data_IF_550742836972
#
_entry.id   IF_550742836972
#
_cell.length_a   1.000
_cell.length_b   1.000
_cell.length_c   1.000
_cell.angle_alpha   90.00
_cell.angle_beta   90.00
_cell.angle_gamma   90.00
#
_symmetry.space_group_name_H-M   'P 1'
#
loop_
_entity.id
_entity.type
_entity.pdbx_description
1 polymer ?
#
# COMPACT_ATOMS: atom_id res chain seq x y z
N UNK A 1 -3.70 11.45 -6.27
CA UNK A 1 -4.36 10.11 -5.92
C UNK A 1 -3.72 9.58 -4.87
N UNK A 2 -4.21 9.48 -3.35
CA UNK A 2 -3.13 8.81 -2.32
C UNK A 2 -2.73 7.52 -2.66
N UNK A 3 -3.30 6.33 -3.44
CA UNK A 3 -3.19 5.22 -3.79
C UNK A 3 -2.30 5.19 -5.49
N UNK A 4 -1.31 4.99 -5.35
CA UNK A 4 -0.32 5.07 -7.04
C UNK A 4 -0.25 3.95 -7.77
N UNK A 5 -0.84 2.44 -7.26
CA UNK A 5 -1.06 1.69 -7.85
C UNK A 5 -2.75 1.96 -9.26
N UNK A 6 -3.23 2.47 -8.96
CA UNK A 6 -4.36 2.92 -9.52
C UNK A 6 -3.94 3.57 -10.68
N UNK A 7 -2.66 4.28 -11.19
CA UNK A 7 -1.93 5.16 -12.57
C UNK A 7 -2.85 3.80 -13.56
N UNK A 8 -3.64 5.04 -14.59
CA UNK A 8 -4.16 4.24 -15.58
C UNK A 8 -5.36 3.48 -15.63
N UNK A 9 -5.43 2.96 -14.07
CA UNK A 9 -6.92 2.54 -14.07
C UNK A 9 -8.17 3.77 -14.65
N UNK A 10 -9.56 3.48 -15.23
CA UNK A 10 -10.14 4.53 -14.99
C UNK A 10 -11.09 4.36 -13.64
N UNK A 11 -11.20 5.94 -13.70
CA UNK A 11 -12.27 6.30 -12.08
C UNK A 11 -13.41 5.32 -11.96
N UNK A 12 -14.23 4.92 -13.33
CA UNK A 12 -15.36 4.11 -12.85
C UNK A 12 -15.11 2.89 -12.67
N UNK A 13 -14.10 2.23 -12.86
CA UNK A 13 -13.34 1.01 -12.59
C UNK A 13 -12.68 0.79 -10.52
N UNK A 14 -12.29 1.83 -10.51
CA UNK A 14 -11.92 2.52 -9.16
C UNK A 14 -13.51 2.47 -8.25
N UNK A 15 -14.59 3.01 -8.78
CA UNK A 15 -15.78 3.52 -8.11
C UNK A 15 -16.81 2.49 -8.75
N UNK A 16 -16.48 1.55 -9.45
CA UNK A 16 -17.68 0.19 -9.51
C UNK A 16 -18.00 -0.57 -8.45
N UNK A 17 -19.78 -0.84 -7.95
CA UNK A 17 -19.45 -1.45 -6.96
C UNK A 17 -19.63 -3.10 -7.25
N UNK A 18 -19.29 -3.42 -6.18
CA UNK A 18 -19.04 -5.14 -6.50
C UNK A 18 -19.56 -5.67 -5.48
N UNK A 19 -19.92 -7.01 -5.46
CA UNK A 19 -20.32 -8.00 -4.01
C UNK A 19 -19.27 -8.90 -3.65
N UNK A 20 -19.01 -9.12 -2.85
CA UNK A 20 -18.39 -10.05 -2.16
C UNK A 20 -19.46 -11.42 -2.00
N UNK A 21 -18.38 -12.95 -1.97
CA UNK A 21 -18.91 -13.84 -1.88
C UNK A 21 -20.42 -14.50 -0.97
N UNK A 22 -19.96 -13.28 0.16
CA UNK A 22 -21.24 -12.86 0.92
C UNK A 22 -22.25 -12.17 1.03
N UNK A 23 -22.37 -12.06 -0.54
CA UNK A 23 -23.62 -10.57 -0.80
C UNK A 23 -23.23 -9.19 -0.21
N UNK A 24 -22.08 -8.73 0.84
CA UNK A 24 -21.80 -7.69 0.89
C UNK A 24 -21.12 -6.71 -0.14
N UNK A 25 -21.42 -5.31 -0.10
CA UNK A 25 -20.82 -4.38 -1.49
C UNK A 25 -19.53 -3.55 -1.15
N UNK A 26 -18.43 -3.70 -1.99
CA UNK A 26 -17.75 -2.77 -1.92
C UNK A 26 -17.27 -2.33 -3.19
N UNK A 27 -15.99 -1.43 -2.98
CA UNK A 27 -15.18 -0.82 -3.93
C UNK A 27 -13.62 -0.70 -4.17
N UNK A 28 -13.32 -0.59 -4.96
CA UNK A 28 -11.64 0.17 -5.22
C UNK A 28 -11.47 1.61 -4.45
N UNK A 29 -12.42 2.19 -4.13
CA UNK A 29 -12.55 3.78 -3.43
C UNK A 29 -12.38 3.61 -2.03
N UNK A 30 -10.62 3.23 -1.53
CA UNK A 30 -10.47 3.23 -0.60
C UNK A 30 -10.48 4.70 0.23
N UNK A 31 -10.50 4.82 1.24
CA UNK A 31 -10.49 5.77 2.11
C UNK A 31 -8.78 6.52 2.44
N UNK A 32 -8.94 7.23 1.57
CA UNK A 32 -7.25 7.78 2.04
C UNK A 32 -6.62 7.79 3.14
N UNK A 33 -7.47 8.03 3.86
CA UNK A 33 -6.88 8.82 5.55
C UNK A 33 -6.81 6.99 5.77
N UNK A 34 -6.99 5.28 5.36
CA UNK A 34 -6.66 4.26 6.33
C UNK A 34 -5.39 4.23 5.34
N UNK A 35 -4.83 4.97 3.81
CA UNK A 35 -3.81 4.21 3.66
C UNK A 35 -2.71 4.54 3.92
N UNK A 36 -1.82 3.53 4.45
CA UNK A 36 -0.73 3.37 4.93
C UNK A 36 0.70 2.97 4.02
N UNK A 37 1.77 3.69 3.82
CA UNK A 37 2.66 3.63 3.53
C UNK A 37 3.45 2.57 4.42
N UNK A 38 4.00 0.97 3.78
CA UNK A 38 4.30 -0.07 4.53
C UNK A 38 5.84 -0.15 3.89
N UNK A 39 6.76 -0.55 4.98
CA UNK A 39 8.19 -0.71 4.40
C UNK A 39 8.58 -1.68 3.74
N UNK A 40 9.39 -1.47 2.64
CA UNK A 40 10.47 -2.63 2.43
C UNK A 40 11.14 -3.35 2.70
N UNK A 41 11.26 -4.83 3.22
CA UNK A 41 12.04 -5.17 3.80
C UNK A 41 12.58 -6.32 3.15
N UNK A 42 12.62 -6.55 1.64
CA UNK A 42 12.94 -7.55 0.98
C UNK A 42 12.18 -8.90 0.58
N UNK A 43 11.85 -9.71 -0.44
CA UNK A 43 11.73 -10.72 -0.86
C UNK A 43 11.95 -11.24 0.06
N UNK A 44 10.98 -12.47 0.37
CA UNK A 44 11.65 -13.91 0.79
C UNK A 44 11.75 -13.69 2.10
N UNK A 45 11.68 -12.64 2.80
CA UNK A 45 11.32 -12.60 4.72
C UNK A 45 10.07 -12.94 4.62
N UNK A 46 10.13 -13.73 6.03
CA UNK A 46 9.05 -14.35 6.67
C UNK A 46 7.75 -13.61 7.23
N UNK A 47 8.17 -11.79 7.64
CA UNK A 47 7.14 -10.81 7.53
C UNK A 47 7.33 -10.18 6.33
N UNK A 48 7.67 -10.55 5.30
CA UNK A 48 7.00 -9.87 4.04
C UNK A 48 6.16 -10.54 3.41
N UNK A 49 5.47 -9.58 2.24
CA UNK A 49 4.50 -10.47 1.43
C UNK A 49 5.03 -10.67 0.13
N UNK A 50 4.80 -10.78 -0.79
CA UNK A 50 5.17 -11.97 -2.16
C UNK A 50 6.25 -10.48 -2.91
N UNK A 51 6.04 -9.40 -2.91
CA UNK A 51 5.83 -8.29 -3.76
C UNK A 51 7.50 -7.80 -2.17
N UNK A 52 7.95 -8.08 -1.37
CA UNK A 52 9.05 -7.61 -0.37
C UNK A 52 8.18 -6.94 0.93
N UNK A 53 7.11 -6.39 0.73
CA UNK A 53 6.76 -5.21 2.06
C UNK A 53 6.48 -5.87 3.21
N UNK A 54 6.63 -4.82 4.33
CA UNK A 54 5.78 -5.60 5.68
C UNK A 54 4.56 -5.69 5.99
N UNK A 55 4.46 -7.36 6.27
CA UNK A 55 2.91 -7.55 6.43
C UNK A 55 2.72 -7.46 7.51
N UNK A 56 3.07 -6.64 8.52
CA UNK A 56 2.93 -6.75 10.06
C UNK A 56 1.65 -6.10 10.22
N UNK A 57 0.24 -6.34 10.27
CA UNK A 57 -0.61 -5.98 11.02
C UNK A 57 -0.58 -5.22 12.29
N UNK A 58 0.34 -5.43 13.28
CA UNK A 58 0.38 -4.60 14.30
C UNK A 58 0.64 -3.43 14.39
N UNK A 59 1.92 -3.66 13.12
CA UNK A 59 2.11 -1.92 13.08
C UNK A 59 1.43 -1.33 11.95
N UNK A 60 1.11 -1.66 11.21
CA UNK A 60 -0.31 -0.59 9.86
C UNK A 60 -1.53 -0.21 11.31
N UNK A 61 -2.04 -1.02 12.09
CA UNK A 61 -3.14 -0.62 13.05
C UNK A 61 -3.01 0.17 14.06
N UNK A 62 -1.50 -0.04 14.31
CA UNK A 62 -0.56 1.06 15.18
C UNK A 62 -0.42 2.31 14.65
N UNK A 63 0.37 2.17 13.64
CA UNK A 63 0.37 3.86 12.68
C UNK A 63 -1.40 4.65 12.68
N UNK A 64 -2.07 3.42 11.44
CA UNK A 64 -3.57 4.29 11.69
C UNK A 64 -3.97 4.89 13.14
N UNK A 65 -3.74 4.24 14.12
CA UNK A 65 -4.36 4.96 15.84
C UNK A 65 -3.27 6.19 16.24
N UNK A 66 -2.67 5.66 15.43
CA UNK A 66 -1.17 7.03 16.43
C UNK A 66 -1.62 8.33 15.41
N UNK A 67 -1.80 8.18 13.85
CA UNK A 67 -2.48 9.76 13.32
C UNK A 67 -3.92 9.93 13.36
N UNK A 68 -4.35 8.70 13.66
CA UNK A 68 -5.97 9.18 13.70
C UNK A 68 -6.77 8.27 14.97
N UNK A 69 -6.27 8.84 16.33
CA UNK A 69 -7.32 8.10 17.30
C UNK A 69 -8.71 8.03 17.14
N UNK A 70 -9.53 9.46 16.38
CA UNK A 70 -10.71 9.38 16.34
C UNK A 70 -11.57 8.16 15.86
N UNK A 71 -11.11 7.44 15.04
CA UNK A 71 -11.70 6.84 13.84
C UNK A 71 -12.07 5.11 14.90
N UNK A 72 -11.52 5.10 16.18
CA UNK A 72 -11.35 4.30 17.11
C UNK A 72 -11.90 4.41 17.92
N UNK A 73 -13.45 3.31 18.96
CA UNK A 73 -13.74 3.36 20.40
C UNK A 73 -12.67 2.81 21.13
N UNK A 74 -13.39 3.15 22.64
CA UNK A 74 -12.51 2.73 22.99
C UNK A 74 -11.61 1.33 23.38
N UNK A 75 -12.99 0.12 22.81
CA UNK A 75 -12.68 -1.45 22.87
C UNK A 75 -11.96 -1.46 21.16
N UNK A 76 -11.55 -0.82 20.55
CA UNK A 76 -11.26 -0.61 19.69
C UNK A 76 -9.02 -0.26 19.90
N UNK A 77 -9.24 1.14 20.47
CA UNK A 77 -7.96 1.43 20.92
C UNK A 77 -7.49 0.25 22.11
N UNK A 78 -8.21 -0.32 22.73
CA UNK A 78 -7.84 -1.27 23.44
C UNK A 78 -7.14 -2.91 22.66
N UNK A 79 -7.94 -3.08 21.75
CA UNK A 79 -7.44 -3.91 20.78
C UNK A 79 -6.16 -3.78 20.03
N UNK A 80 -6.04 -2.63 19.46
CA UNK A 80 -5.08 -2.16 18.72
C UNK A 80 -3.34 -1.94 19.66
N UNK A 81 -3.79 -1.04 20.81
CA UNK A 81 -2.77 -1.41 22.16
C UNK A 81 -2.38 -2.75 22.18
N UNK A 82 -3.41 -3.65 22.58
CA UNK A 82 -3.13 -5.28 22.36
C UNK A 82 -2.62 -5.59 21.22
N UNK A 83 -1.83 -5.43 20.39
CA UNK A 83 -1.58 -5.76 18.94
C UNK A 83 -2.90 -6.37 18.11
N UNK A 84 -4.29 -6.64 18.84
CA UNK A 84 -5.34 -6.79 17.40
C UNK A 84 -5.73 -6.31 16.68
N UNK A 85 -6.35 -6.75 15.83
CA UNK A 85 -7.11 -5.93 14.57
C UNK A 85 -8.64 -5.37 16.06
N UNK A 86 -8.63 -4.28 15.27
CA UNK A 86 -10.47 -3.68 15.60
C UNK A 86 -11.41 -4.00 15.17
N UNK A 87 -12.65 -3.94 15.63
CA UNK A 87 -13.92 -4.43 14.68
C UNK A 87 -14.09 -2.74 14.19
N UNK A 88 -15.12 -3.61 13.44
CA UNK A 88 -15.93 -2.47 12.74
C UNK A 88 -17.64 -2.09 13.44
N UNK A 89 -17.50 -0.74 14.22
CA UNK A 89 -18.30 -0.70 15.34
C UNK A 89 -18.95 0.88 14.55
N UNK A 90 -20.00 1.61 15.48
CA UNK A 90 -20.46 2.56 15.17
C UNK A 90 -19.30 3.92 14.79
N UNK A 91 -18.63 3.72 16.03
CA UNK A 91 -17.39 4.89 16.05
C UNK A 91 -16.57 5.07 14.56
N UNK A 92 -16.01 3.31 14.01
CA UNK A 92 -15.56 3.25 12.85
C UNK A 92 -16.81 3.67 11.87
N UNK A 93 -17.64 3.08 11.73
CA UNK A 93 -18.48 3.51 10.75
C UNK A 93 -19.33 5.09 10.47
N UNK A 94 -18.82 5.37 11.65
CA UNK A 94 -19.52 7.29 12.11
C UNK A 94 -18.42 8.16 11.02
N UNK A 95 -16.99 7.88 10.79
CA UNK A 95 -16.04 8.40 10.22
C UNK A 95 -16.00 7.91 8.53
N UNK A 96 -16.10 6.15 8.33
CA UNK A 96 -16.22 5.58 7.31
C UNK A 96 -17.66 4.98 7.10
N UNK A 97 -18.43 6.18 6.38
CA UNK A 97 -19.72 5.16 5.82
C UNK A 97 -20.14 4.00 4.41
N UNK A 98 -19.24 4.32 4.24
CA UNK A 98 -18.59 3.23 2.89
C UNK A 98 -18.91 1.33 3.60
N UNK A 99 -18.57 1.47 5.31
CA UNK A 99 -18.52 0.20 5.54
C UNK A 99 -19.80 0.36 6.65
N UNK A 100 -20.73 0.58 6.64
CA UNK A 100 -21.76 0.51 6.89
C UNK A 100 -22.27 -1.14 6.65
N UNK A 101 -22.89 -1.51 7.12
CA UNK A 101 -23.50 -3.24 6.53
C UNK A 101 -22.65 -4.23 6.87
N UNK A 102 -21.46 -3.79 7.92
CA UNK A 102 -19.74 -4.45 8.11
C UNK A 102 -19.72 -4.82 9.51
N UNK A 103 -20.51 -4.11 10.31
CA UNK A 103 -20.48 -4.27 11.86
C UNK A 103 -20.56 -5.28 11.96
N UNK A 104 -19.08 -5.68 13.36
CA UNK A 104 -19.24 -6.76 13.78
C UNK A 104 -18.07 -7.37 13.16
N UNK A 105 -17.78 -6.93 12.32
CA UNK A 105 -16.70 -7.77 11.32
C UNK A 105 -14.94 -7.23 12.01
N UNK A 106 -14.20 -8.08 11.63
CA UNK A 106 -12.44 -8.11 12.22
C UNK A 106 -12.10 -6.82 11.31
N UNK A 107 -11.55 -5.88 11.26
CA UNK A 107 -10.29 -5.12 10.23
C UNK A 107 -9.29 -5.74 9.91
N UNK A 108 -9.17 -6.27 8.61
CA UNK A 108 -8.43 -6.49 8.34
C UNK A 108 -6.89 -5.63 7.38
N UNK A 109 -5.67 -5.45 7.64
CA UNK A 109 -5.03 -4.63 6.27
C UNK A 109 -4.66 -5.60 4.88
N UNK A 110 -5.21 -4.57 4.08
CA UNK A 110 -4.99 -4.93 2.72
C UNK A 110 -3.86 -4.17 2.31
N UNK A 111 -3.16 -5.24 1.54
CA UNK A 111 -1.95 -4.42 0.38
C UNK A 111 -2.60 -4.33 -0.86
N UNK A 112 -2.93 -3.02 -1.17
CA UNK A 112 -3.73 -2.92 -2.69
C UNK A 112 -2.51 -3.28 -3.88
N UNK A 113 -2.92 -4.19 -4.63
CA UNK A 113 -2.30 -4.50 -6.00
C UNK A 113 -1.25 -5.70 -4.67
N UNK A 114 -0.81 -5.83 -3.71
CA UNK A 114 -0.04 -6.73 -2.96
C UNK A 114 1.77 -5.35 -2.89
N UNK A 115 0.99 -4.42 -2.83
CA UNK A 115 1.90 -2.92 -2.97
C UNK A 115 2.82 -2.70 -1.96
N UNK A 116 3.74 -1.30 -1.26
CA UNK A 116 4.07 -1.34 -0.05
C UNK A 116 2.38 -0.07 0.15
N UNK A 117 1.67 0.15 -0.27
CA UNK A 117 0.47 0.60 0.43
C UNK A 117 -0.42 -0.34 0.89
N UNK A 118 -0.93 0.09 2.11
CA UNK A 118 -1.89 -1.16 2.68
C UNK A 118 -3.40 -0.29 3.31
N UNK A 119 -4.23 -0.97 3.20
CA UNK A 119 -5.49 0.05 3.87
C UNK A 119 -6.39 -0.99 4.86
N UNK A 120 -7.14 -0.51 5.43
CA UNK A 120 -7.84 -1.34 6.56
C UNK A 120 -9.60 -1.64 5.68
N UNK A 121 -9.75 -2.91 5.83
CA UNK A 121 -11.35 -3.63 4.74
C UNK A 121 -11.96 -4.57 5.99
N UNK A 122 -13.11 -4.49 6.11
CA UNK A 122 -13.98 -5.53 6.55
C UNK A 122 -13.26 -6.52 5.85
N UNK A 123 -13.29 -7.71 7.03
CA UNK A 123 -12.59 -9.52 6.54
C UNK A 123 -13.01 -10.10 5.73
N UNK A 124 -15.09 -9.56 5.12
CA UNK A 124 -15.21 -10.22 4.14
C UNK A 124 -15.08 -10.20 2.93
N UNK A 125 -14.25 -8.62 2.40
CA UNK A 125 -13.90 -8.16 0.98
C UNK A 125 -12.63 -8.47 1.04
N UNK A 126 -11.72 -9.30 2.09
CA UNK A 126 -10.83 -10.02 1.95
C UNK A 126 -10.73 -11.31 1.97
N UNK A 127 -11.78 -11.92 1.26
CA UNK A 127 -11.57 -13.63 1.82
C UNK A 127 -10.73 -14.63 1.34
N UNK A 128 -9.55 -14.61 1.74
CA UNK A 128 -8.92 -15.82 0.85
C UNK A 128 -8.08 -15.02 -0.25
N UNK A 129 -7.56 -15.97 -1.14
CA UNK A 129 -7.34 -14.91 -2.41
C UNK A 129 -7.83 -14.39 -3.44
N UNK A 130 -9.36 -14.59 -3.31
CA UNK A 130 -10.29 -14.15 -4.18
C UNK A 130 -10.73 -12.83 -3.75
N UNK A 131 -11.77 -12.34 -4.47
CA UNK A 131 -12.92 -10.86 -4.03
C UNK A 131 -12.03 -9.66 -4.00
N UNK A 132 -11.33 -8.85 -3.72
CA UNK A 132 -10.92 -8.11 -3.37
C UNK A 132 -9.47 -8.41 -4.25
N UNK A 133 -8.78 -9.31 -4.47
CA UNK A 133 -7.48 -9.73 -4.98
C UNK A 133 -7.71 -9.84 -6.05
N UNK A 134 -8.68 -10.69 -6.67
CA UNK A 134 -9.20 -10.68 -8.36
C UNK A 134 -9.84 -9.55 -9.27
N UNK A 135 -9.74 -8.76 -8.35
CA UNK A 135 -10.44 -7.56 -9.10
C UNK A 135 -9.26 -6.73 -9.35
N UNK A 136 -8.41 -6.68 -8.60
CA UNK A 136 -7.07 -5.48 -8.37
C UNK A 136 -5.96 -6.55 -9.57
N UNK A 137 -6.08 -7.85 -9.83
CA UNK A 137 -5.21 -8.72 -10.44
C UNK A 137 -5.93 -8.38 -12.09
N UNK A 138 -7.10 -8.23 -12.26
CA UNK A 138 -7.96 -8.38 -13.54
C UNK A 138 -7.87 -7.01 -14.20
N UNK A 139 -7.71 -5.78 -13.58
CA UNK A 139 -7.68 -4.24 -13.40
C UNK A 139 -6.05 -4.10 -13.85
N UNK A 140 -5.16 -4.76 -13.64
CA UNK A 140 -3.92 -4.44 -13.51
C UNK A 140 -3.20 -4.20 -12.56
N UNK A 141 -4.12 -3.46 -11.28
CA UNK A 141 -3.47 -2.87 -10.21
C UNK A 141 -2.21 -3.53 -9.58
N UNK A 142 -2.39 -5.03 -9.63
CA UNK A 142 -1.17 -5.99 -8.90
C UNK A 142 0.07 -6.11 -9.78
N UNK A 143 -0.21 -5.76 -11.06
CA UNK A 143 1.14 -5.34 -12.14
C UNK A 143 1.52 -4.14 -12.23
N UNK A 144 1.18 -3.18 -11.89
CA UNK A 144 1.31 -1.79 -11.82
C UNK A 144 2.10 -1.86 -9.92
N UNK A 145 2.06 -2.18 -9.29
CA UNK A 145 2.36 -2.20 -7.77
C UNK A 145 3.73 -3.64 -8.30
N UNK A 146 3.79 -4.56 -8.99
CA UNK A 146 4.56 -5.11 -9.20
C UNK A 146 5.95 -4.70 -9.93
N UNK A 147 5.44 -3.65 -10.89
CA UNK A 147 6.60 -3.01 -11.68
C UNK A 147 7.16 -2.14 -10.19
N UNK A 148 6.47 -1.46 -9.47
CA UNK A 148 7.07 -0.57 -8.39
C UNK A 148 7.61 -1.26 -7.51
N UNK A 149 7.52 -2.07 -6.98
CA UNK A 149 8.20 -3.39 -6.01
C UNK A 149 9.44 -3.80 -6.77
N UNK A 150 9.43 -4.40 -7.90
CA UNK A 150 10.97 -4.52 -8.89
C UNK A 150 11.95 -3.16 -8.72
N UNK A 151 11.35 -2.34 -9.17
CA UNK A 151 12.28 -0.65 -9.12
C UNK A 151 12.36 -0.60 -7.51
N UNK A 152 11.99 -0.52 -6.62
CA UNK A 152 12.10 -0.85 -5.34
C UNK A 152 13.49 -1.79 -5.07
N UNK A 153 13.33 -2.81 -5.00
CA UNK A 153 14.25 -4.04 -4.68
C UNK A 153 15.87 -3.84 -5.69
N UNK A 154 15.26 -3.15 -7.41
CA UNK A 154 16.90 -2.76 -8.15
C UNK A 154 17.56 -1.70 -7.26
N UNK A 155 16.51 -0.88 -6.51
CA UNK A 155 17.28 -0.03 -5.12
C UNK A 155 17.69 -0.13 -4.67
N UNK A 156 17.72 -1.00 -3.90
CA UNK A 156 17.82 -1.74 -2.60
C UNK A 156 19.30 -2.75 -2.99
N UNK A 157 19.16 -3.52 -3.90
CA UNK A 157 20.36 -4.12 -4.86
C UNK A 157 21.49 -2.61 -4.72
N UNK A 158 21.34 -1.77 -5.11
CA UNK A 158 22.59 -0.63 -5.06
C UNK A 158 22.87 -0.25 -3.94
N UNK A 159 21.67 0.12 -2.69
CA UNK A 159 21.87 1.12 -2.24
C UNK A 159 21.03 -0.04 -0.97
N UNK A 160 21.93 -0.82 -0.06
CA UNK A 160 20.91 -1.26 1.29
C UNK A 160 20.60 -0.61 2.18
N UNK A 161 21.05 0.54 2.35
CA UNK A 161 20.22 1.92 3.48
C UNK A 161 18.68 2.22 2.66
N UNK A 162 18.21 1.92 1.82
CA UNK A 162 17.00 1.69 1.08
C UNK A 162 16.04 0.65 1.92
N UNK A 163 16.47 -0.61 2.65
CA UNK A 163 15.80 -1.61 3.14
C UNK A 163 15.21 -0.74 4.26
N UNK A 164 14.40 -0.97 4.90
CA UNK A 164 13.34 -0.50 5.74
C UNK A 164 12.65 0.90 5.51
N UNK A 165 12.70 1.16 4.11
CA UNK A 165 12.22 2.75 3.81
C UNK A 165 10.81 2.57 3.62
N UNK A 166 9.29 3.50 3.55
CA UNK A 166 8.23 3.12 3.37
C UNK A 166 8.52 3.38 1.82
N UNK A 167 7.30 3.45 1.39
CA UNK A 167 6.85 3.69 0.24
C UNK A 167 6.63 4.89 -0.72
N UNK A 168 6.45 5.51 0.08
CA UNK A 168 6.68 7.38 0.18
C UNK A 168 8.05 7.32 -0.04
N UNK A 169 8.74 6.95 0.40
CA UNK A 169 10.40 7.49 0.60
C UNK A 169 11.02 7.10 -0.74
N UNK A 170 10.61 6.08 -1.27
CA UNK A 170 11.06 5.35 -2.38
C UNK A 170 11.05 6.07 -3.60
N UNK A 171 9.20 6.89 -3.35
CA UNK A 171 8.84 7.43 -4.76
C UNK A 171 9.39 8.60 -4.66
N UNK A 172 9.76 9.44 -3.46
CA UNK A 172 10.62 11.06 -3.56
C UNK A 172 11.81 10.49 -4.05
N UNK A 173 12.72 9.67 -3.81
CA UNK A 173 13.70 9.26 -4.19
C UNK A 173 13.71 9.23 -6.13
N UNK A 174 12.93 8.27 -6.58
CA UNK A 174 12.77 8.27 -7.74
C UNK A 174 12.02 9.65 -8.58
N UNK A 175 11.69 10.52 -7.82
CA UNK A 175 11.27 12.11 -7.86
C UNK A 175 12.39 12.68 -8.40
N UNK A 176 13.31 12.56 -7.42
CA UNK A 176 14.69 13.12 -7.16
C UNK A 176 15.60 12.89 -8.49
N UNK A 177 15.72 11.62 -8.98
CA UNK A 177 16.26 10.95 -10.08
C UNK A 177 16.05 11.08 -11.64
N UNK A 178 14.46 11.45 -11.73
CA UNK A 178 13.61 11.74 -12.72
C UNK A 178 13.53 13.23 -12.97
N UNK A 179 13.65 13.92 -11.95
CA UNK A 179 14.34 15.74 -12.02
C UNK A 179 15.23 16.12 -12.18
N UNK A 180 15.27 16.43 -13.54
CA UNK A 180 16.80 16.65 -14.89
C UNK A 180 17.94 17.51 -14.31
N UNK A 181 17.76 18.07 -12.43
CA UNK A 181 18.20 19.19 -12.41
C UNK A 181 19.82 18.83 -11.93
N UNK A 182 19.98 17.61 -11.38
CA UNK A 182 21.05 16.99 -10.57
C UNK A 182 21.47 15.59 -11.64
N UNK A 183 21.51 15.41 -12.67
CA UNK A 183 22.56 14.82 -13.64
C UNK A 183 23.93 15.10 -13.91
N UNK A 184 24.89 14.27 -12.91
CA UNK A 184 26.44 14.53 -13.38
C UNK A 184 26.51 14.76 -14.52
N UNK A 185 27.00 15.44 -15.28
CA UNK A 185 27.66 15.53 -16.25
C UNK A 185 28.09 14.72 -16.53
N UNK A 186 28.22 13.77 -17.93
CA UNK A 186 29.34 12.58 -18.36
C UNK A 186 30.38 13.73 -18.89
N UNK A 187 31.43 13.43 -18.46
CA UNK A 187 32.77 14.43 -19.43
C UNK A 187 32.74 13.25 -20.13
N UNK A 188 32.75 13.46 -21.85
CA UNK A 188 33.07 13.37 -22.40
C UNK A 188 34.26 13.61 -22.97
N UNK A 189 35.22 12.12 -21.78
CA UNK A 189 37.28 12.50 -22.26
C UNK A 189 37.04 12.29 -23.78
N UNK A 190 37.19 13.46 -24.72
CA UNK A 190 37.63 13.51 -26.04
C UNK A 190 39.22 13.48 -26.12
N UNK A 191 39.42 12.11 -25.83
CA UNK A 191 41.28 11.89 -25.96
C UNK A 191 41.78 12.59 -27.33
N UNK A 192 42.50 13.81 -27.68
CA UNK A 192 43.00 13.97 -28.65
C UNK A 192 44.30 13.18 -28.84
N UNK A 193 44.26 12.34 -29.88
CA UNK A 193 45.74 11.71 -30.46
C UNK A 193 46.46 12.80 -30.39
N UNK A 194 47.42 12.95 -30.30
CA UNK A 194 48.55 14.13 -30.85
C UNK A 194 49.45 13.34 -31.96
N UNK A 195 49.40 13.30 -33.28
CA UNK A 195 50.34 12.87 -33.93
C UNK A 195 51.80 13.54 -33.66
N UNK A 196 52.62 13.10 -33.87
CA UNK A 196 54.21 13.25 -34.13
C UNK A 196 55.17 11.92 -34.56
#
# INVERSE_FOLDING_TARGET
MAIDVYRGIPEEEINARRTTSEGKTYTLNHPDELVVDMRYIGEEKSNANSQGWEKSRPNYFKEVYENHPEYFSTKNSMLIESGKSPMVDATFTEHFPQYKGYEGETLVHHHIGKDGQAVAVPQSIHKGHGEIHSVENELGITDNAREFSNNCKGICEKDASFIGKKSSEFKNEQKKRNCKCCRPTRKNGHLKRAVA
#
